data_IF_392739476372
#
_entry.id   IF_392739476372
#
_cell.length_a   1.000
_cell.length_b   1.000
_cell.length_c   1.000
_cell.angle_alpha   90.00
_cell.angle_beta   90.00
_cell.angle_gamma   90.00
#
_symmetry.space_group_name_H-M   'P 1'
#
loop_
_entity.id
_entity.type
_entity.pdbx_description
1 polymer ?
#
# COMPACT_ATOMS: atom_id res chain seq x y z
N UNK A 1 -14.41 14.88 -6.62
CA UNK A 1 -13.74 14.73 -4.61
C UNK A 1 -13.24 13.54 -4.89
N UNK A 2 -11.50 13.22 -4.70
CA UNK A 2 -10.96 12.34 -4.43
C UNK A 2 -11.39 11.38 -3.13
N UNK A 3 -11.34 10.28 -2.81
CA UNK A 3 -11.77 9.47 -1.83
C UNK A 3 -10.47 8.85 -1.72
N UNK A 4 -9.72 8.57 -0.34
CA UNK A 4 -8.75 8.03 0.27
C UNK A 4 -9.18 6.66 0.67
N UNK A 5 -8.27 5.26 -0.22
CA UNK A 5 -8.54 3.99 0.58
C UNK A 5 -7.78 3.87 1.94
N UNK A 6 -9.12 3.32 2.86
CA UNK A 6 -8.11 2.94 4.21
C UNK A 6 -7.56 0.99 4.45
N UNK A 7 -6.27 1.49 4.42
CA UNK A 7 -6.22 0.04 5.08
C UNK A 7 -6.90 -0.96 6.17
N UNK A 8 -7.02 -1.62 5.82
CA UNK A 8 -8.08 -2.83 6.64
C UNK A 8 -9.67 -3.03 6.07
N UNK A 9 -9.94 -2.29 5.28
CA UNK A 9 -11.34 -2.27 4.60
C UNK A 9 -11.22 -2.14 3.51
N UNK A 10 -10.30 -1.24 2.99
CA UNK A 10 -9.96 -1.28 1.21
C UNK A 10 -9.31 -1.82 0.84
N UNK A 11 -8.39 -1.97 1.22
CA UNK A 11 -6.90 -3.35 0.91
C UNK A 11 -6.45 -3.57 1.90
N UNK A 12 -5.97 -4.73 1.78
CA UNK A 12 -4.54 -5.32 2.51
C UNK A 12 -4.04 -4.37 3.31
N UNK A 13 -3.78 -4.33 4.95
CA UNK A 13 -2.70 -3.59 5.36
C UNK A 13 -1.17 -3.25 4.96
N UNK A 14 -0.67 -2.54 4.65
CA UNK A 14 1.15 -2.80 4.38
C UNK A 14 2.00 -3.44 5.52
N UNK A 15 3.05 -3.74 5.55
CA UNK A 15 3.79 -4.69 6.44
C UNK A 15 4.58 -3.42 6.85
N UNK A 16 4.51 -2.05 6.16
CA UNK A 16 5.32 -0.83 6.74
C UNK A 16 6.74 -1.11 6.76
N UNK A 17 7.47 -2.32 6.21
CA UNK A 17 8.65 -2.53 5.74
C UNK A 17 9.07 -2.57 4.55
N UNK A 18 9.53 -2.00 3.68
CA UNK A 18 10.16 -3.03 2.30
C UNK A 18 12.04 -3.50 2.36
N UNK A 19 12.64 -4.79 1.66
CA UNK A 19 14.09 -4.70 2.37
C UNK A 19 14.50 -4.90 0.48
N UNK A 20 15.39 -4.35 0.02
CA UNK A 20 16.05 -4.39 -1.47
C UNK A 20 17.09 -5.12 -1.15
N UNK A 21 16.41 -6.51 -1.52
CA UNK A 21 17.75 -7.37 -1.23
C UNK A 21 19.30 -7.45 -2.32
N UNK A 22 20.34 -8.20 -1.61
CA UNK A 22 21.10 -7.87 -1.93
C UNK A 22 21.42 -8.40 -3.79
N UNK A 23 22.38 -7.26 -4.08
CA UNK A 23 22.28 -7.38 -5.70
C UNK A 23 21.25 -7.02 -6.58
N UNK A 24 20.11 -6.63 -5.92
CA UNK A 24 18.80 -5.90 -6.28
C UNK A 24 18.52 -4.36 -6.29
N UNK A 25 18.31 -3.83 -7.65
CA UNK A 25 17.93 -2.42 -7.33
C UNK A 25 16.44 -2.08 -6.90
N UNK A 26 15.51 -3.18 -6.42
CA UNK A 26 14.33 -2.87 -6.79
C UNK A 26 13.52 -3.60 -5.55
N UNK A 27 12.26 -3.54 -4.94
CA UNK A 27 11.64 -4.56 -4.12
C UNK A 27 10.05 -3.70 -4.52
N UNK A 28 9.32 -5.04 -4.57
CA UNK A 28 7.81 -4.37 -4.64
C UNK A 28 7.38 -4.42 -2.95
N UNK A 29 6.37 -3.31 -3.26
CA UNK A 29 5.24 -3.17 -2.20
C UNK A 29 3.85 -3.36 -2.97
N UNK A 30 3.12 -4.24 -2.31
CA UNK A 30 1.88 -4.82 -2.99
C UNK A 30 1.22 -4.45 -2.33
N UNK A 31 -0.04 -3.56 -2.93
CA UNK A 31 -1.20 -3.19 -2.26
C UNK A 31 -2.33 -3.42 -3.02
N UNK A 32 -3.15 -4.83 -2.33
CA UNK A 32 -4.00 -5.59 -2.52
C UNK A 32 -5.33 -5.42 -2.06
N UNK A 33 -6.42 -4.88 -3.32
CA UNK A 33 -7.48 -4.49 -3.06
C UNK A 33 -8.27 -5.85 -1.82
N UNK A 34 -9.42 -5.34 -1.62
CA UNK A 34 -10.47 -6.48 -0.76
C UNK A 34 -11.61 -5.33 -2.02
N UNK A 35 -11.92 -7.22 -1.88
CA UNK A 35 -13.44 -7.15 -2.95
C UNK A 35 -14.86 -6.92 -1.90
N UNK A 36 -15.81 -6.29 -1.76
CA UNK A 36 -16.57 -6.39 -0.89
C UNK A 36 -18.16 -5.96 -1.17
N UNK A 37 -18.68 -5.88 -0.64
CA UNK A 37 -20.60 -5.66 -1.19
C UNK A 37 -20.65 -4.13 -0.75
N UNK A 38 -19.96 -3.16 -0.99
CA UNK A 38 -20.36 -1.93 0.18
C UNK A 38 -19.48 -0.92 -1.78
N UNK A 39 -20.74 -0.31 -1.89
CA UNK A 39 -20.01 0.65 -3.05
C UNK A 39 -19.64 1.75 -2.62
N UNK A 40 -18.76 2.21 -3.05
CA UNK A 40 -17.70 3.13 -2.88
C UNK A 40 -17.45 3.56 -4.10
N UNK A 41 -17.29 4.80 -3.95
CA UNK A 41 -16.72 6.15 -4.73
C UNK A 41 -14.96 5.54 -5.39
N UNK A 42 -14.48 5.98 -6.40
CA UNK A 42 -12.78 5.64 -7.04
C UNK A 42 -12.04 6.33 -5.98
N UNK A 43 -11.22 5.60 -5.43
CA UNK A 43 -10.12 6.24 -4.39
C UNK A 43 -8.87 5.73 -4.70
N UNK A 44 -7.80 6.51 -3.82
CA UNK A 44 -6.35 6.52 -4.33
C UNK A 44 -5.92 5.83 -3.19
N UNK A 45 -4.66 5.56 -3.29
CA UNK A 45 -3.40 5.54 -2.22
C UNK A 45 -2.31 6.09 -2.46
N UNK A 46 -1.63 6.70 -1.55
CA UNK A 46 -0.99 7.25 -1.37
C UNK A 46 0.49 6.60 -0.32
N UNK A 47 1.78 6.32 -1.05
CA UNK A 47 3.18 5.65 -0.73
C UNK A 47 3.61 6.64 -0.43
N UNK A 48 4.72 6.15 0.89
CA UNK A 48 6.10 7.17 0.94
C UNK A 48 7.03 6.06 2.00
N UNK A 49 8.20 6.26 0.85
CA UNK A 49 9.31 5.31 1.26
C UNK A 49 10.36 6.22 1.58
N UNK A 50 10.67 5.68 3.35
CA UNK A 50 11.81 6.25 3.60
C UNK A 50 12.73 5.05 4.51
N UNK A 51 14.23 6.22 4.15
CA UNK A 51 15.61 5.23 4.84
C UNK A 51 14.95 4.84 5.93
N UNK A 52 15.65 3.60 6.74
CA UNK A 52 15.63 3.18 7.82
C UNK A 52 16.98 3.74 8.85
N UNK A 53 16.26 4.15 9.64
CA UNK A 53 16.87 4.82 10.71
C UNK A 53 17.88 4.49 11.13
N UNK A 54 18.14 2.84 11.30
CA UNK A 54 18.70 2.45 12.23
C UNK A 54 19.95 2.14 11.20
#
# INVERSE_FOLDING_TARGET
>A
LAAMATPGSDYNALSGIVTIGPGSATADVPVIPIDDLTVEPNESVNVSITPDPA
#
